data_IF_882304182132
#
_entry.id   IF_882304182132
#
_cell.length_a   1.000
_cell.length_b   1.000
_cell.length_c   1.000
_cell.angle_alpha   90.00
_cell.angle_beta   90.00
_cell.angle_gamma   90.00
#
_symmetry.space_group_name_H-M   'P 1'
#
loop_
_entity.id
_entity.type
_entity.pdbx_description
1 polymer ?
#
# COMPACT_ATOMS: atom_id res chain seq x y z
N UNK A 1 -5.89 -2.51 6.13
CA UNK A 1 -6.57 -2.63 5.69
C UNK A 1 -8.11 -2.03 5.40
N UNK A 2 -8.57 -1.15 6.01
CA UNK A 2 -9.62 -0.43 6.00
C UNK A 2 -10.10 0.82 4.71
N UNK A 3 -8.97 1.00 4.05
CA UNK A 3 -9.59 1.84 2.73
C UNK A 3 -10.54 1.93 1.88
N UNK A 4 -11.14 0.64 1.59
CA UNK A 4 -11.91 0.09 0.49
C UNK A 4 -12.75 0.65 0.81
N UNK A 5 -13.67 -0.32 2.35
CA UNK A 5 -14.77 0.53 3.22
C UNK A 5 -15.27 1.32 2.53
N UNK A 6 -14.80 2.75 3.02
CA UNK A 6 -14.72 3.85 2.87
C UNK A 6 -15.41 4.38 1.33
N UNK A 7 -15.04 3.81 0.53
CA UNK A 7 -15.50 4.31 -1.01
C UNK A 7 -16.91 3.91 -1.28
N UNK A 8 -17.34 2.85 -0.59
CA UNK A 8 -18.89 2.46 -0.95
C UNK A 8 -19.98 2.85 -0.11
N UNK A 9 -19.62 3.25 1.42
CA UNK A 9 -20.34 3.35 2.14
C UNK A 9 -20.54 5.01 2.77
N UNK A 10 -19.50 5.33 3.15
CA UNK A 10 -18.44 6.12 3.61
C UNK A 10 -18.05 5.58 4.84
N UNK A 11 -16.91 6.54 5.88
CA UNK A 11 -16.51 5.78 6.77
C UNK A 11 -15.39 7.01 7.27
N UNK A 12 -15.17 6.54 9.21
CA UNK A 12 -14.40 7.37 9.23
C UNK A 12 -12.75 7.74 9.13
N UNK A 13 -12.98 9.14 9.02
CA UNK A 13 -11.68 9.98 9.16
C UNK A 13 -10.49 10.04 10.29
N UNK A 14 -10.11 8.96 10.56
CA UNK A 14 -8.75 9.35 12.05
C UNK A 14 -8.53 11.13 11.39
N UNK A 15 -7.62 11.07 12.82
CA UNK A 15 -7.00 12.46 12.77
C UNK A 15 -7.78 13.69 11.36
N UNK A 16 -8.97 13.54 11.84
CA UNK A 16 -9.57 14.57 10.35
C UNK A 16 -9.20 14.46 9.32
N UNK A 17 -8.86 13.12 8.82
CA UNK A 17 -8.25 12.53 7.75
C UNK A 17 -6.81 13.87 7.86
N UNK A 18 -6.14 13.92 8.42
CA UNK A 18 -4.85 14.62 8.35
C UNK A 18 -3.72 13.20 8.00
N UNK A 19 -4.05 12.55 7.37
CA UNK A 19 -2.72 11.31 7.60
C UNK A 19 -2.26 11.82 6.16
N UNK A 20 -0.67 11.17 6.50
CA UNK A 20 -0.02 10.93 4.83
C UNK A 20 0.25 9.08 5.14
N UNK A 21 -0.18 8.55 3.57
CA UNK A 21 0.19 7.10 3.30
C UNK A 21 1.07 6.89 2.27
N UNK A 22 1.82 5.76 2.33
CA UNK A 22 2.57 5.44 1.01
C UNK A 22 1.85 3.98 0.41
N UNK A 23 0.99 4.60 -0.78
CA UNK A 23 -0.36 4.12 -1.33
C UNK A 23 0.32 3.07 -2.53
N UNK A 24 0.29 2.07 -2.57
CA UNK A 24 1.24 1.33 -3.17
C UNK A 24 0.24 0.09 -4.29
N UNK A 25 0.04 0.27 -5.55
CA UNK A 25 -0.44 -0.75 -6.08
C UNK A 25 -0.09 -1.79 -6.45
N UNK A 26 -1.01 -2.67 -6.03
CA UNK A 26 -0.84 -4.15 -6.41
C UNK A 26 0.08 -4.90 -7.10
N UNK A 27 0.06 -4.33 -8.29
CA UNK A 27 0.96 -4.97 -9.70
C UNK A 27 2.00 -4.45 -9.26
N UNK A 28 2.62 -3.24 -9.06
CA UNK A 28 3.88 -2.93 -8.53
C UNK A 28 4.43 -3.71 -7.13
N UNK A 29 3.44 -4.47 -6.38
CA UNK A 29 3.98 -5.16 -5.40
C UNK A 29 4.16 -6.66 -5.79
N UNK A 30 3.68 -6.94 -6.62
CA UNK A 30 3.94 -8.29 -7.12
C UNK A 30 5.08 -8.38 -8.20
N UNK A 31 5.28 -7.37 -9.13
CA UNK A 31 6.48 -6.83 -9.92
C UNK A 31 7.33 -6.96 -8.74
N UNK A 32 7.57 -6.08 -7.63
CA UNK A 32 8.76 -6.44 -6.76
C UNK A 32 9.09 -7.89 -6.14
N UNK A 33 7.90 -8.22 -5.94
CA UNK A 33 7.97 -10.00 -4.91
C UNK A 33 8.87 -11.00 -6.72
N UNK A 34 8.25 -10.88 -7.82
CA UNK A 34 8.58 -11.41 -8.72
C UNK A 34 9.91 -11.49 -9.50
N UNK A 35 10.50 -10.08 -8.99
CA UNK A 35 11.96 -9.87 -9.30
C UNK A 35 12.69 -10.44 -7.79
N UNK A 36 12.25 -10.42 -6.77
CA UNK A 36 12.77 -11.11 -5.70
C UNK A 36 13.20 -12.86 -5.95
N UNK A 37 12.25 -14.02 -6.86
CA UNK A 37 12.82 -14.75 -6.81
C UNK A 37 13.67 -15.29 -7.03
N UNK A 38 14.99 -14.54 -7.89
CA UNK A 38 15.96 -14.97 -8.14
C UNK A 38 17.17 -13.82 -7.92
N UNK A 39 16.57 -13.54 -6.23
CA UNK A 39 17.71 -12.66 -5.86
C UNK A 39 17.90 -13.70 -4.66
N UNK A 40 17.36 -14.75 -4.03
CA UNK A 40 17.44 -15.16 -2.98
C UNK A 40 19.36 -15.15 -2.12
N UNK A 41 19.30 -14.69 -0.68
CA UNK A 41 21.00 -14.87 -0.27
C UNK A 41 20.81 -16.52 -0.10
N UNK A 42 22.28 -16.46 -0.36
CA UNK A 42 22.79 -17.76 0.14
C UNK A 42 23.77 -17.83 1.59
N UNK A 43 23.82 -18.76 2.49
CA UNK A 43 24.88 -18.95 3.78
C UNK A 43 26.00 -18.19 3.42
N UNK A 44 26.62 -18.29 1.86
CA UNK A 44 27.63 -17.93 1.67
C UNK A 44 27.63 -16.21 1.00
N UNK A 45 26.60 -15.46 1.24
CA UNK A 45 25.93 -14.11 0.74
C UNK A 45 27.04 -12.90 1.46
N UNK A 46 27.44 -12.21 1.05
CA UNK A 46 28.05 -11.16 1.80
C UNK A 46 27.08 -9.45 1.79
N UNK A 47 26.92 -9.12 2.57
CA UNK A 47 26.55 -7.90 2.86
C UNK A 47 27.01 -7.18 1.60
N UNK A 48 26.41 -6.47 0.31
CA UNK A 48 26.88 -5.75 -0.65
C UNK A 48 26.49 -4.00 -0.18
N UNK A 49 26.03 -3.66 0.40
CA UNK A 49 25.16 -2.10 0.28
C UNK A 49 25.48 -2.10 2.20
N UNK A 50 26.13 -1.05 2.59
CA UNK A 50 26.08 -0.25 4.07
C UNK A 50 24.76 -0.44 4.98
N UNK A 51 23.30 -0.51 4.29
CA UNK A 51 22.21 -1.06 4.87
C UNK A 51 21.78 -2.07 4.64
N UNK A 52 22.32 -2.83 3.81
CA UNK A 52 21.64 -4.52 3.77
C UNK A 52 21.54 -5.19 5.20
N UNK A 53 20.00 -5.14 5.17
CA UNK A 53 19.83 -6.23 5.85
C UNK A 53 19.95 -7.78 5.73
N UNK A 54 20.91 -7.96 5.12
CA UNK A 54 21.21 -9.69 4.88
C UNK A 54 21.63 -9.96 6.43
N UNK A 55 20.98 -11.11 6.62
CA UNK A 55 21.54 -11.82 8.24
C UNK A 55 22.84 -12.03 8.20
N UNK A 56 23.39 -12.16 8.85
CA UNK A 56 24.85 -12.94 9.42
C UNK A 56 24.87 -14.38 9.57
N UNK A 57 23.60 -14.83 10.07
CA UNK A 57 23.52 -16.29 10.43
C UNK A 57 22.21 -16.98 9.90
N UNK A 58 21.59 -16.74 7.92
CA UNK A 58 21.05 -17.45 7.97
C UNK A 58 20.68 -16.94 6.38
N UNK A 59 20.56 -17.38 5.53
CA UNK A 59 20.11 -16.88 4.60
C UNK A 59 18.67 -16.22 3.92
N UNK A 60 18.86 -14.85 4.92
CA UNK A 60 17.42 -14.27 4.25
C UNK A 60 17.69 -12.77 4.55
N UNK A 61 17.23 -12.16 4.44
CA UNK A 61 17.13 -10.60 4.10
C UNK A 61 15.92 -10.19 4.11
N UNK A 62 15.55 -8.95 4.61
CA UNK A 62 14.24 -8.01 4.84
C UNK A 62 14.79 -6.55 4.07
N UNK A 63 13.60 -6.69 3.65
CA UNK A 63 13.07 -5.76 2.23
C UNK A 63 11.53 -5.12 2.11
N UNK A 64 11.36 -3.56 2.39
CA UNK A 64 10.39 -2.94 1.66
C UNK A 64 10.20 -3.22 1.01
N UNK A 65 8.83 -2.70 0.55
CA UNK A 65 8.00 -3.20 -0.92
C UNK A 65 7.10 -1.86 -0.45
N UNK A 66 7.41 -0.60 -1.43
CA UNK A 66 6.36 0.33 -1.52
C UNK A 66 6.27 1.53 -2.68
N UNK A 67 5.49 2.42 -2.63
CA UNK A 67 5.77 3.49 -3.68
C UNK A 67 6.81 4.50 -3.19
N UNK A 68 7.41 4.67 -2.27
CA UNK A 68 8.42 5.69 -1.78
C UNK A 68 7.69 7.44 -1.86
N UNK A 69 6.43 7.49 -2.09
CA UNK A 69 5.93 8.34 -1.84
C UNK A 69 4.90 8.43 -1.29
N UNK A 70 4.26 9.67 -0.30
CA UNK A 70 3.66 10.20 0.75
C UNK A 70 2.40 10.83 0.05
N UNK A 71 1.28 10.47 0.33
CA UNK A 71 0.10 10.69 0.09
C UNK A 71 -0.81 11.48 0.97
N UNK A 72 -1.47 12.40 0.72
CA UNK A 72 -2.33 12.81 1.31
C UNK A 72 -4.18 12.15 0.98
N UNK A 73 -3.79 11.46 2.29
CA UNK A 73 -5.30 10.97 2.51
C UNK A 73 -6.30 11.51 2.34
N UNK A 74 -6.72 12.60 2.33
CA UNK A 74 -7.91 13.87 1.80
C UNK A 74 -7.65 13.79 -0.17
N UNK A 75 -6.32 13.87 -0.40
CA UNK A 75 -6.17 13.95 -1.65
C UNK A 75 -6.35 13.01 -2.40
N UNK A 76 -6.32 11.64 -2.03
CA UNK A 76 -6.21 10.42 -2.31
C UNK A 76 -7.82 10.30 -2.29
N UNK A 77 -8.84 10.61 -1.35
CA UNK A 77 -10.43 10.69 -1.30
C UNK A 77 -10.87 11.12 -2.17
N UNK A 78 -10.46 12.48 -2.76
CA UNK A 78 -11.25 13.39 -3.55
C UNK A 78 -10.61 12.87 -5.05
N UNK A 79 -9.92 12.47 -5.36
CA UNK A 79 -9.11 11.76 -6.54
C UNK A 79 -10.09 10.50 -7.01
N UNK A 80 -10.45 9.64 -5.71
CA UNK A 80 -11.43 8.91 -6.00
C UNK A 80 -12.94 9.23 -6.28
N UNK A 81 -13.36 10.29 -5.24
CA UNK A 81 -14.82 10.73 -5.23
C UNK A 81 -15.24 11.02 -7.19
N UNK A 82 -13.53 12.17 -7.78
CA UNK A 82 -13.83 12.42 -8.70
C UNK A 82 -14.10 11.48 -9.89
N UNK A 83 -13.06 10.26 -10.06
CA UNK A 83 -13.02 9.13 -10.70
C UNK A 83 -14.67 8.57 -10.53
N UNK A 84 -14.97 8.03 -9.13
CA UNK A 84 -16.25 7.91 -9.22
C UNK A 84 -17.30 8.05 -9.32
N UNK A 85 -17.22 9.78 -10.09
CA UNK A 85 -18.40 10.10 -9.73
C UNK A 85 -19.53 10.51 -8.98
N UNK A 86 -19.15 9.94 -7.95
CA UNK A 86 -19.64 10.03 -6.48
C UNK A 86 -18.84 10.56 -5.34
N UNK A 87 -19.79 11.19 -4.47
CA UNK A 87 -19.30 11.83 -2.86
C UNK A 87 -19.20 10.87 -2.15
N UNK A 88 -18.46 10.53 -1.02
CA UNK A 88 -18.38 9.84 -0.08
C UNK A 88 -18.84 10.48 1.33
N UNK A 89 -19.79 9.75 2.25
CA UNK A 89 -20.03 10.04 3.30
C UNK A 89 -18.70 10.41 4.43
N UNK A 90 -18.28 11.44 4.48
CA UNK A 90 -17.06 11.31 5.31
C UNK A 90 -17.54 11.96 7.11
N UNK A 91 -16.90 11.05 7.80
CA UNK A 91 -17.24 10.73 9.38
C UNK A 91 -15.87 11.38 9.11
N UNK A 92 -15.47 12.32 10.12
CA UNK A 92 -13.96 13.03 10.84
C UNK A 92 -14.42 12.75 12.15
N UNK A 93 -13.25 11.72 12.61
CA UNK A 93 -12.53 11.02 13.79
C UNK A 93 -11.82 11.74 13.77
N UNK A 94 -11.32 11.95 15.68
CA UNK A 94 -10.13 12.12 16.71
C UNK A 94 -8.97 11.01 16.27
N UNK A 95 -8.01 11.52 15.94
CA UNK A 95 -6.52 10.66 16.17
C UNK A 95 -6.83 9.23 17.30
N UNK A 96 -6.72 7.70 16.48
CA UNK A 96 -7.31 6.53 17.15
C UNK A 96 -5.79 6.99 17.80
N UNK A 97 -5.54 6.01 19.60
CA UNK A 97 -4.32 5.70 20.06
C UNK A 97 -3.45 4.56 19.41
N UNK A 98 -2.56 4.76 19.56
CA UNK A 98 -1.14 4.28 18.50
C UNK A 98 -1.60 4.17 16.56
N UNK A 99 -2.35 4.41 16.10
CA UNK A 99 -1.99 5.16 15.05
C UNK A 99 -0.96 6.24 14.55
N UNK A 100 -0.28 6.26 13.66
CA UNK A 100 0.65 7.12 12.79
C UNK A 100 0.28 7.70 12.19
N UNK A 101 0.62 9.26 12.08
CA UNK A 101 0.43 10.06 11.55
C UNK A 101 0.68 9.94 10.07
N UNK A 102 2.11 9.11 9.70
CA UNK A 102 2.38 9.41 8.40
C UNK A 102 3.56 8.52 8.45
N UNK A 103 3.40 7.32 7.24
CA UNK A 103 3.83 6.10 7.13
C UNK A 103 4.67 5.95 5.21
N UNK A 104 5.91 5.77 5.22
CA UNK A 104 6.83 5.79 4.26
C UNK A 104 7.65 4.55 3.67
N UNK A 105 7.59 4.09 2.98
CA UNK A 105 8.75 2.71 2.78
C UNK A 105 9.83 3.08 2.06
N UNK A 106 10.96 2.64 2.44
CA UNK A 106 12.21 3.14 1.90
C UNK A 106 12.82 1.73 0.94
N UNK A 107 12.41 2.25 0.04
CA UNK A 107 12.37 0.77 -1.45
C UNK A 107 13.73 0.74 -1.65
N UNK A 108 14.97 1.49 -0.89
CA UNK A 108 16.24 1.84 -1.85
C UNK A 108 16.92 0.45 -1.35
N UNK A 109 17.45 -0.55 -0.66
CA UNK A 109 17.39 -1.86 -0.83
C UNK A 109 17.03 -2.69 -1.63
N UNK A 110 15.53 -2.93 -2.23
CA UNK A 110 14.96 -3.54 -3.23
C UNK A 110 15.41 -2.83 -4.43
N UNK A 111 15.09 -1.67 -4.56
CA UNK A 111 15.72 -0.94 -5.81
C UNK A 111 17.35 -1.54 -5.84
N UNK A 112 18.33 -1.63 -4.99
CA UNK A 112 19.92 -1.83 -5.53
C UNK A 112 20.39 -3.26 -6.38
N UNK A 113 19.05 -4.39 -5.38
CA UNK A 113 19.40 -5.50 -5.36
C UNK A 113 18.48 -5.90 -6.71
N UNK A 114 17.34 -5.20 -7.39
CA UNK A 114 16.34 -6.34 -8.10
C UNK A 114 16.43 -5.09 -9.50
N UNK A 115 16.16 -4.01 -8.84
CA UNK A 115 16.15 -2.61 -9.96
C UNK A 115 14.95 -2.17 -9.97
N UNK A 116 13.92 -2.80 -8.97
CA UNK A 116 12.67 -2.40 -8.58
C UNK A 116 11.99 -0.87 -8.60
N UNK A 117 11.38 -0.34 -9.33
CA UNK A 117 10.62 0.99 -9.32
C UNK A 117 9.46 0.77 -9.70
N UNK A 118 8.57 1.09 -8.97
CA UNK A 118 7.15 1.82 -9.21
C UNK A 118 6.71 1.87 -10.49
N UNK A 119 5.95 1.70 -11.23
CA UNK A 119 4.97 1.97 -12.54
C UNK A 119 4.27 2.99 -12.33
N UNK A 120 3.26 2.52 -11.39
CA UNK A 120 2.08 3.15 -11.11
C UNK A 120 1.77 4.88 -10.54
N UNK A 121 1.62 5.43 -11.02
CA UNK A 121 1.57 7.24 -10.80
C UNK A 121 0.57 7.03 -9.91
N UNK A 122 1.19 7.74 -8.78
CA UNK A 122 0.22 8.54 -7.04
C UNK A 122 -1.32 8.76 -7.39
N UNK A 123 -1.56 8.73 -8.70
CA UNK A 123 -3.39 8.54 -9.13
C UNK A 123 -3.96 7.36 -8.97
N UNK A 124 -4.87 7.41 -8.39
CA UNK A 124 -6.15 6.49 -8.13
C UNK A 124 -5.85 6.15 -9.74
N UNK A 125 -5.65 4.92 -10.17
CA UNK A 125 -5.90 4.45 -11.83
C UNK A 125 -7.40 4.14 -12.23
N UNK A 126 -8.27 5.23 -12.42
CA UNK A 126 -9.85 5.35 -12.41
C UNK A 126 -10.07 3.35 -13.02
N UNK A 127 -9.71 2.99 -14.21
CA UNK A 127 -9.65 1.38 -14.78
C UNK A 127 -10.19 0.43 -13.34
N UNK A 128 -8.51 0.83 -12.50
CA UNK A 128 -8.25 -0.50 -11.27
C UNK A 128 -9.50 0.02 -10.26
N UNK A 129 -9.90 1.09 -9.79
CA UNK A 129 -10.67 1.43 -8.70
C UNK A 129 -11.58 1.53 -8.98
N UNK A 130 -12.34 1.60 -10.54
CA UNK A 130 -13.92 1.16 -11.03
C UNK A 130 -13.84 -0.18 -11.00
N UNK A 131 -12.65 -1.61 -11.37
CA UNK A 131 -12.79 -2.95 -11.62
C UNK A 131 -13.09 -3.43 -9.87
N UNK A 132 -12.05 -2.99 -8.97
CA UNK A 132 -12.69 -3.24 -7.42
C UNK A 132 -13.87 -3.09 -6.99
N UNK A 133 -14.53 -1.76 -7.36
CA UNK A 133 -15.67 -1.36 -7.12
C UNK A 133 -16.89 -2.23 -7.77
N UNK A 134 -16.62 -2.49 -8.88
CA UNK A 134 -17.31 -3.84 -9.56
C UNK A 134 -17.91 -4.99 -8.81
N UNK A 135 -17.96 -5.24 -7.41
CA UNK A 135 -18.10 -6.61 -6.77
C UNK A 135 -19.90 -5.93 -6.84
N UNK A 136 -20.19 -7.36 -7.70
CA UNK A 136 -22.10 -7.31 -7.63
C UNK A 136 -22.57 -7.22 -6.76
N UNK A 137 -23.53 -6.22 -5.95
CA UNK A 137 -23.93 -5.79 -5.09
C UNK A 137 -24.88 -7.01 -4.54
N UNK A 138 -24.63 -8.05 -4.88
CA UNK A 138 -26.02 -9.43 -4.90
C UNK A 138 -24.77 -10.27 -3.86
N UNK A 139 -24.26 -10.39 -3.14
CA UNK A 139 -23.63 -11.53 -2.03
C UNK A 139 -23.66 -10.94 -0.93
N UNK A 140 -24.85 -11.21 -0.20
CA UNK A 140 -24.56 -11.32 1.55
C UNK A 140 -24.08 -12.87 1.67
N UNK A 141 -23.03 -13.36 2.07
CA UNK A 141 -21.85 -14.24 2.72
C UNK A 141 -21.63 -13.20 3.18
N UNK A 142 -22.47 -13.88 4.87
CA UNK A 142 -22.12 -13.75 6.10
C UNK A 142 -20.91 -14.55 6.04
N UNK A 143 -19.64 -14.73 6.32
CA UNK A 143 -18.28 -15.80 6.57
C UNK A 143 -18.58 -15.26 7.97
N UNK A 144 -19.24 -16.34 8.69
CA UNK A 144 -19.22 -16.53 9.94
C UNK A 144 -17.68 -17.34 10.31
N UNK A 145 -17.00 -16.67 10.97
CA UNK A 145 -15.69 -16.71 11.10
C UNK A 145 -15.54 -17.86 12.62
N UNK A 146 -15.65 -19.14 12.83
CA UNK A 146 -15.41 -19.97 14.15
C UNK A 146 -14.44 -19.54 14.92
#
# INVERSE_FOLDING_TARGET
>A
MHSFTIALYGGNLYNYGNHERDFTYIDDIVDGIYKLLNKVPSINSKKKFKNDSLSPVAPFRILNIGNTKKIYLLNFINTLEKELGKKINRHYMPMQKGDVHSTLSDCTLLKKITGYKPKTDDRPHAPNAAACCNFPADRHRQIAIP
#
